data_IF_534784400108
#
_entry.id   IF_534784400108
#
_cell.length_a   1.000
_cell.length_b   1.000
_cell.length_c   1.000
_cell.angle_alpha   90.00
_cell.angle_beta   90.00
_cell.angle_gamma   90.00
#
_symmetry.space_group_name_H-M   'P 1'
#
loop_
_entity.id
_entity.type
_entity.pdbx_description
1 polymer ?
#
# COMPACT_ATOMS: atom_id res chain seq x y z
N UNK A 1 53.17 29.47 17.06
CA UNK A 1 51.36 28.06 16.95
C UNK A 1 50.43 29.06 16.09
N UNK A 2 51.16 30.14 15.28
CA UNK A 2 49.72 30.31 13.77
C UNK A 2 50.22 29.10 12.84
N UNK A 3 51.46 28.67 12.57
CA UNK A 3 51.55 28.65 11.39
C UNK A 3 50.86 26.74 10.59
N UNK A 4 50.66 26.54 12.14
CA UNK A 4 49.95 24.89 12.10
C UNK A 4 48.09 25.32 11.83
N UNK A 5 47.28 26.18 11.48
CA UNK A 5 45.91 26.41 12.12
C UNK A 5 45.93 27.26 10.63
N UNK A 6 46.62 27.59 9.79
CA UNK A 6 46.84 28.07 8.73
C UNK A 6 46.29 26.59 7.82
N UNK A 7 47.18 25.79 8.04
CA UNK A 7 47.63 24.47 7.13
C UNK A 7 46.30 23.71 7.53
N UNK A 8 45.54 23.05 8.43
CA UNK A 8 44.40 22.35 8.62
C UNK A 8 43.33 23.16 8.28
N UNK A 9 42.86 24.56 8.06
CA UNK A 9 42.38 25.39 7.44
C UNK A 9 41.86 24.80 5.82
N UNK A 10 43.37 25.11 5.29
CA UNK A 10 43.20 24.62 3.85
C UNK A 10 43.12 23.19 3.13
N UNK A 11 43.69 22.33 4.18
CA UNK A 11 43.06 20.90 4.19
C UNK A 11 41.61 20.98 4.38
N UNK A 12 40.76 21.32 5.46
CA UNK A 12 39.50 20.92 5.26
C UNK A 12 38.65 21.81 4.11
N UNK A 13 39.41 22.89 3.53
CA UNK A 13 38.72 23.91 2.44
C UNK A 13 39.16 22.38 1.38
N UNK A 14 39.91 22.00 1.28
CA UNK A 14 40.52 21.29 -0.22
C UNK A 14 39.64 19.57 0.18
N UNK A 15 39.32 19.36 1.25
CA UNK A 15 38.36 17.83 1.52
C UNK A 15 37.17 18.61 0.98
N UNK A 16 36.22 19.38 1.62
CA UNK A 16 35.01 19.74 1.22
C UNK A 16 34.73 20.58 0.14
N UNK A 17 35.88 20.81 -0.53
CA UNK A 17 35.64 21.16 -2.68
C UNK A 17 35.77 19.59 -2.98
N UNK A 18 36.77 18.74 -2.46
CA UNK A 18 36.31 17.62 -3.29
C UNK A 18 34.89 16.70 -3.12
N UNK A 19 34.14 16.56 -1.58
CA UNK A 19 33.10 15.86 -1.75
C UNK A 19 32.18 16.81 -2.25
N UNK A 20 32.50 17.99 -2.48
CA UNK A 20 30.92 18.62 -3.46
C UNK A 20 31.75 18.22 -4.76
N UNK A 21 32.61 18.48 -5.45
CA UNK A 21 32.99 17.69 -6.81
C UNK A 21 32.62 16.31 -6.61
N UNK A 22 32.70 15.22 -5.84
CA UNK A 22 32.54 13.87 -6.14
C UNK A 22 30.59 13.87 -6.12
N UNK A 23 29.93 14.74 -5.37
CA UNK A 23 28.75 15.13 -5.51
C UNK A 23 27.67 15.20 -6.51
N UNK A 24 28.70 16.38 -6.98
CA UNK A 24 28.30 16.91 -8.74
C UNK A 24 28.04 15.72 -9.61
N UNK A 25 29.84 15.29 -9.62
CA UNK A 25 30.12 14.35 -10.40
C UNK A 25 29.13 12.67 -10.81
N UNK A 26 28.40 12.59 -9.21
CA UNK A 26 27.77 11.25 -9.26
C UNK A 26 25.93 11.83 -9.71
N UNK A 27 26.03 12.83 -9.86
CA UNK A 27 24.17 14.05 -10.27
C UNK A 27 24.76 13.95 -11.81
N UNK A 28 25.48 13.47 -12.32
CA UNK A 28 25.73 13.67 -14.19
C UNK A 28 25.97 12.43 -14.64
N UNK A 29 25.95 11.19 -14.23
CA UNK A 29 26.01 10.33 -14.78
C UNK A 29 24.01 10.10 -14.46
N UNK A 30 23.54 10.49 -15.83
CA UNK A 30 22.48 10.31 -16.08
C UNK A 30 22.01 9.01 -16.82
N UNK A 31 21.66 7.58 -16.16
CA UNK A 31 21.77 7.01 -16.58
C UNK A 31 20.18 7.12 -17.47
N UNK A 32 20.37 7.34 -18.65
CA UNK A 32 19.19 7.09 -19.02
C UNK A 32 18.95 5.87 -19.16
N UNK A 33 17.47 5.63 -18.49
CA UNK A 33 16.96 4.40 -18.38
C UNK A 33 16.44 4.34 -20.41
N UNK A 34 16.87 2.61 -20.21
CA UNK A 34 16.55 2.56 -21.52
C UNK A 34 15.17 2.74 -22.46
N UNK A 35 14.72 3.56 -22.96
CA UNK A 35 13.49 4.33 -23.58
C UNK A 35 12.67 2.50 -24.05
N UNK A 36 12.16 2.06 -22.91
CA UNK A 36 11.26 0.92 -22.88
C UNK A 36 10.24 1.16 -24.07
N UNK A 37 10.24 0.77 -24.65
CA UNK A 37 8.83 0.59 -26.03
C UNK A 37 7.44 0.27 -25.28
N UNK A 38 6.98 1.19 -24.93
CA UNK A 38 5.29 0.72 -24.47
C UNK A 38 4.76 1.13 -25.60
N UNK A 39 3.11 0.70 -25.56
CA UNK A 39 2.12 1.25 -26.26
C UNK A 39 1.05 1.75 -25.34
N UNK A 40 0.57 3.13 -26.06
CA UNK A 40 0.07 3.83 -25.29
C UNK A 40 -1.76 3.65 -25.86
N UNK A 41 -2.76 3.80 -24.83
CA UNK A 41 -4.01 3.74 -24.92
C UNK A 41 -4.67 5.04 -24.16
N UNK A 42 -5.32 5.69 -24.92
CA UNK A 42 -5.73 7.01 -24.46
C UNK A 42 -6.84 6.69 -23.01
N UNK A 43 -7.10 7.44 -22.54
CA UNK A 43 -7.58 7.39 -21.32
C UNK A 43 -9.30 8.00 -21.90
N UNK A 44 -10.77 7.34 -21.97
CA UNK A 44 -11.66 8.32 -21.94
C UNK A 44 -12.33 8.86 -21.01
N UNK A 45 -11.51 10.28 -20.83
CA UNK A 45 -12.47 10.35 -19.46
C UNK A 45 -11.65 10.23 -18.18
N UNK A 46 -12.59 10.45 -17.30
CA UNK A 46 -11.80 10.60 -15.80
C UNK A 46 -12.57 8.90 -15.21
N UNK A 47 -11.82 8.51 -14.27
CA UNK A 47 -12.44 7.20 -13.80
C UNK A 47 -12.45 7.16 -11.90
N UNK A 48 -13.69 6.94 -11.70
CA UNK A 48 -13.55 6.55 -9.96
C UNK A 48 -13.48 5.36 -9.73
N UNK A 49 -13.36 4.11 -10.68
CA UNK A 49 -13.24 3.26 -9.87
C UNK A 49 -12.14 2.41 -10.87
N UNK A 50 -10.97 1.56 -10.43
CA UNK A 50 -9.69 0.90 -11.11
C UNK A 50 -10.04 -1.01 -10.61
N UNK A 51 -10.10 -1.54 -11.14
CA UNK A 51 -10.25 -2.88 -11.64
C UNK A 51 -9.15 -4.01 -12.12
N UNK A 52 -8.63 -4.32 -11.00
CA UNK A 52 -7.27 -5.17 -11.48
C UNK A 52 -7.35 -6.24 -11.78
N UNK A 53 -7.76 -7.66 -12.57
CA UNK A 53 -7.57 -8.64 -12.59
C UNK A 53 -6.10 -9.35 -12.96
N UNK A 54 -6.27 -10.72 -13.01
CA UNK A 54 -4.57 -11.15 -12.58
C UNK A 54 -3.17 -10.49 -12.92
N UNK A 55 -2.42 -11.28 -13.25
CA UNK A 55 -0.98 -11.13 -12.89
C UNK A 55 -0.21 -9.76 -13.30
N UNK A 56 -0.76 -8.54 -12.97
CA UNK A 56 -0.04 -7.56 -13.81
C UNK A 56 0.33 -6.37 -12.83
N UNK A 57 1.42 -5.57 -13.02
CA UNK A 57 2.15 -4.81 -12.28
C UNK A 57 0.89 -3.30 -12.84
N UNK A 58 0.81 -2.76 -12.02
CA UNK A 58 -0.02 -1.55 -12.21
C UNK A 58 0.81 -0.36 -11.48
N UNK A 59 0.66 0.93 -11.80
CA UNK A 59 1.28 1.76 -10.75
C UNK A 59 0.48 3.42 -11.28
N UNK A 60 -0.32 3.78 -10.72
CA UNK A 60 -0.84 5.13 -10.99
C UNK A 60 -0.10 6.41 -10.80
N UNK A 61 0.35 7.00 -11.69
CA UNK A 61 1.15 7.70 -12.01
C UNK A 61 0.86 9.42 -12.04
N UNK A 62 0.83 10.59 -11.54
CA UNK A 62 1.15 11.41 -12.05
C UNK A 62 1.47 12.24 -13.52
N UNK A 63 2.77 11.57 -13.65
CA UNK A 63 3.48 12.12 -14.59
C UNK A 63 2.92 11.24 -16.39
N UNK A 64 2.14 10.36 -16.19
CA UNK A 64 1.40 10.37 -17.47
C UNK A 64 -0.33 10.76 -17.56
N UNK A 65 -0.69 10.92 -19.22
CA UNK A 65 -1.57 11.41 -19.78
C UNK A 65 -2.65 10.32 -20.24
N UNK A 66 -1.80 9.10 -20.59
CA UNK A 66 -2.67 8.37 -21.69
C UNK A 66 -1.95 6.74 -20.76
N UNK A 67 -2.52 5.80 -20.56
CA UNK A 67 -2.33 4.57 -20.36
C UNK A 67 -0.88 4.10 -20.90
N UNK A 68 0.10 3.74 -20.30
CA UNK A 68 1.00 3.20 -21.16
C UNK A 68 1.35 1.86 -20.58
N UNK A 69 1.77 0.82 -21.90
CA UNK A 69 1.85 -0.28 -21.38
C UNK A 69 3.41 -0.85 -22.08
N UNK A 70 4.25 -1.24 -20.98
CA UNK A 70 4.92 -2.15 -21.04
C UNK A 70 4.94 -3.40 -21.15
N UNK A 71 5.05 -4.25 -21.77
CA UNK A 71 4.78 -5.93 -22.49
C UNK A 71 5.26 -6.50 -24.08
N UNK A 72 5.71 -7.27 -23.72
CA UNK A 72 6.27 -8.04 -25.35
C UNK A 72 5.00 -7.94 -25.78
N UNK A 73 5.26 -8.16 -27.38
CA UNK A 73 3.75 -8.17 -28.27
C UNK A 73 2.96 -9.64 -27.76
N UNK A 74 3.59 -10.84 -28.30
CA UNK A 74 3.38 -11.81 -27.52
C UNK A 74 1.91 -11.60 -26.62
N UNK A 75 2.31 -10.46 -25.40
CA UNK A 75 1.45 -10.43 -24.34
C UNK A 75 0.47 -9.24 -24.51
N UNK A 76 0.99 -8.64 -25.14
CA UNK A 76 -0.05 -7.47 -25.04
C UNK A 76 -1.20 -7.89 -25.78
N UNK A 77 -1.46 -8.45 -27.14
CA UNK A 77 -2.55 -8.65 -27.36
C UNK A 77 -3.64 -9.81 -26.67
N UNK A 78 -3.28 -10.10 -25.69
CA UNK A 78 -3.74 -11.19 -24.32
C UNK A 78 -4.45 -9.77 -23.13
N UNK A 79 -4.07 -8.55 -23.17
CA UNK A 79 -4.69 -7.50 -22.77
C UNK A 79 -5.35 -7.46 -22.86
N UNK A 80 -6.64 -6.59 -22.03
CA UNK A 80 -7.61 -6.44 -22.22
C UNK A 80 -7.49 -4.96 -21.33
N UNK A 81 -7.84 -3.46 -21.82
CA UNK A 81 -8.15 -2.58 -20.93
C UNK A 81 -9.35 -1.56 -21.75
N UNK A 82 -10.44 -1.67 -20.44
CA UNK A 82 -11.65 -1.20 -20.59
C UNK A 82 -12.16 -0.12 -20.06
N UNK A 83 -12.73 0.66 -20.85
CA UNK A 83 -13.14 1.98 -19.34
C UNK A 83 -14.72 2.17 -19.82
N UNK A 84 -15.71 2.05 -19.34
CA UNK A 84 -16.98 1.82 -19.18
C UNK A 84 -17.63 2.61 -17.91
N UNK A 85 -18.05 3.88 -17.85
CA UNK A 85 -19.46 3.97 -16.57
C UNK A 85 -18.84 4.58 -15.79
N UNK A 86 -17.31 5.20 -15.67
CA UNK A 86 -16.49 5.52 -14.75
C UNK A 86 -15.44 4.72 -13.80
N UNK A 87 -15.82 3.51 -14.77
CA UNK A 87 -14.92 2.35 -14.67
C UNK A 87 -13.54 2.00 -15.13
N UNK A 88 -12.56 2.08 -14.91
CA UNK A 88 -11.03 1.39 -15.47
C UNK A 88 -11.17 -0.04 -15.46
N UNK A 89 -11.59 -0.70 -16.37
CA UNK A 89 -11.02 -2.19 -15.96
C UNK A 89 -9.57 -3.08 -16.84
N UNK A 90 -8.79 -3.54 -16.47
CA UNK A 90 -7.37 -3.94 -16.73
C UNK A 90 -6.95 -5.33 -16.27
N UNK A 91 -6.96 -6.19 -17.68
CA UNK A 91 -7.07 -7.94 -17.22
C UNK A 91 -6.32 -8.51 -18.50
N UNK A 92 -5.86 -9.65 -17.97
CA UNK A 92 -5.67 -10.34 -18.97
C UNK A 92 -6.94 -11.62 -19.40
N UNK A 93 -6.70 -11.66 -20.55
CA UNK A 93 -8.02 -12.46 -21.38
C UNK A 93 -7.80 -13.55 -20.90
N UNK A 94 -8.85 -14.78 -20.39
CA UNK A 94 -8.86 -16.05 -20.18
C UNK A 94 -7.57 -16.90 -20.92
N UNK A 95 -7.28 -17.89 -20.00
CA UNK A 95 -6.28 -18.67 -20.52
C UNK A 95 -5.07 -18.26 -20.93
N UNK A 96 -4.53 -17.59 -20.69
CA UNK A 96 -2.61 -17.11 -20.59
C UNK A 96 -2.12 -17.57 -19.62
N UNK A 97 -1.71 -18.59 -19.20
CA UNK A 97 0.01 -18.58 -18.54
C UNK A 97 0.77 -17.67 -18.84
N UNK A 98 0.89 -16.77 -18.04
CA UNK A 98 2.49 -15.73 -18.06
C UNK A 98 3.34 -16.20 -17.18
N UNK A 99 4.63 -16.25 -17.79
CA UNK A 99 5.97 -16.80 -16.73
C UNK A 99 6.11 -15.33 -16.22
N UNK A 100 6.58 -15.57 -14.97
CA UNK A 100 6.69 -14.58 -13.91
C UNK A 100 7.67 -13.65 -14.39
N UNK A 101 8.93 -13.52 -15.46
CA UNK A 101 9.31 -12.43 -16.55
C UNK A 101 8.86 -11.15 -17.33
N UNK A 102 7.58 -12.57 -17.42
CA UNK A 102 6.71 -11.82 -18.76
C UNK A 102 5.59 -10.82 -18.16
N UNK A 103 5.08 -10.69 -16.48
CA UNK A 103 4.71 -9.74 -16.25
C UNK A 103 4.33 -8.32 -16.93
N UNK A 104 3.23 -8.27 -17.13
CA UNK A 104 3.17 -6.88 -17.97
C UNK A 104 3.09 -5.30 -16.66
N UNK A 105 3.95 -4.80 -17.19
CA UNK A 105 3.32 -3.27 -16.24
C UNK A 105 3.04 -2.20 -17.00
N UNK A 106 1.77 -1.60 -16.43
CA UNK A 106 1.45 -0.82 -16.65
C UNK A 106 1.37 0.26 -15.82
N UNK A 107 1.31 1.72 -16.41
CA UNK A 107 1.40 2.79 -16.07
C UNK A 107 0.12 3.82 -16.42
N UNK A 108 -0.98 4.01 -15.33
CA UNK A 108 -2.25 4.62 -15.40
C UNK A 108 -2.14 5.74 -14.71
N UNK A 109 -2.80 7.04 -15.66
CA UNK A 109 -2.87 8.59 -15.03
C UNK A 109 -3.58 8.11 -13.90
N UNK A 110 -2.67 8.98 -12.58
CA UNK A 110 -3.52 9.14 -11.12
C UNK A 110 -4.96 9.85 -11.59
N UNK A 111 -5.85 9.80 -11.02
CA UNK A 111 -7.17 10.30 -10.76
C UNK A 111 -7.20 11.04 -9.46
N UNK A 112 -7.53 11.99 -9.49
CA UNK A 112 -8.14 12.47 -7.84
C UNK A 112 -9.98 11.73 -7.70
N UNK A 113 -10.06 11.66 -9.02
CA UNK A 113 -11.58 10.74 -8.28
C UNK A 113 -11.66 9.71 -7.89
N UNK A 114 -10.87 8.46 -8.03
CA UNK A 114 -10.56 7.16 -7.56
C UNK A 114 -10.50 7.29 -6.40
N UNK A 115 -12.06 6.23 -5.95
CA UNK A 115 -12.99 6.12 -4.46
C UNK A 115 -12.79 4.57 -4.46
N UNK A 116 -12.33 3.29 -5.41
CA UNK A 116 -12.79 2.33 -5.08
C UNK A 116 -11.94 1.63 -5.87
N UNK A 117 -11.02 0.67 -5.38
CA UNK A 117 -9.90 -0.30 -6.07
C UNK A 117 -9.90 -1.41 -6.02
N UNK A 118 -10.36 -2.91 -6.62
CA UNK A 118 -10.69 -3.63 -6.59
C UNK A 118 -9.17 -4.53 -7.54
N UNK A 119 -8.60 -5.36 -6.70
CA UNK A 119 -7.45 -6.00 -7.23
C UNK A 119 -7.86 -7.81 -7.04
N UNK A 120 -7.53 -8.85 -7.94
CA UNK A 120 -7.79 -9.90 -8.07
C UNK A 120 -6.65 -10.42 -8.44
N UNK A 121 -6.53 -11.85 -8.16
CA UNK A 121 -5.59 -13.13 -8.20
C UNK A 121 -4.37 -12.99 -8.25
N UNK A 122 -3.17 -11.95 -8.85
CA UNK A 122 -2.05 -11.81 -8.44
C UNK A 122 -1.17 -10.42 -8.96
N UNK A 123 -2.73 -9.48 -8.82
CA UNK A 123 -2.26 -7.98 -9.28
C UNK A 123 -2.14 -7.05 -8.45
N UNK A 124 -0.40 -6.28 -8.90
CA UNK A 124 0.31 -5.32 -8.27
C UNK A 124 -0.21 -4.04 -8.58
N UNK A 125 -0.63 -3.12 -7.52
CA UNK A 125 -0.75 -1.82 -7.34
C UNK A 125 0.08 -1.28 -6.65
N UNK A 126 0.87 -0.09 -6.85
CA UNK A 126 1.45 0.82 -6.55
C UNK A 126 0.53 2.43 -6.72
N UNK A 127 0.33 3.13 -5.87
CA UNK A 127 0.26 4.15 -6.11
C UNK A 127 0.67 5.12 -5.33
N UNK A 128 0.50 6.23 -5.60
CA UNK A 128 0.77 7.43 -4.87
C UNK A 128 -0.15 8.02 -3.71
N UNK A 129 0.24 9.42 -2.80
CA UNK A 129 -1.51 9.95 -2.51
C UNK A 129 -2.75 10.09 -2.98
N UNK A 130 -3.71 9.90 -2.91
CA UNK A 130 -4.82 9.69 -2.61
C UNK A 130 -5.21 10.39 -2.29
N UNK A 131 -6.22 11.88 -2.20
CA UNK A 131 -7.15 12.72 -1.64
C UNK A 131 -7.96 12.38 -1.26
N UNK A 132 -9.02 12.21 -0.75
CA UNK A 132 -10.66 11.61 -0.66
C UNK A 132 -11.28 11.91 0.48
N UNK A 133 -12.62 11.91 0.11
CA UNK A 133 -13.74 11.34 1.47
C UNK A 133 -13.36 10.11 1.49
N UNK A 134 -13.40 9.57 0.69
CA UNK A 134 -13.73 7.85 1.29
C UNK A 134 -13.02 7.35 0.02
N UNK A 135 -12.27 6.16 0.68
CA UNK A 135 -11.80 5.04 -0.22
C UNK A 135 -11.89 3.60 0.07
N UNK A 136 -12.93 2.60 -1.04
CA UNK A 136 -12.98 1.56 -0.65
C UNK A 136 -11.87 0.52 -1.52
N UNK A 137 -11.15 -0.30 -0.80
CA UNK A 137 -9.85 -1.48 -1.38
C UNK A 137 -10.83 -2.95 -1.20
N UNK A 138 -10.49 -3.62 -2.24
CA UNK A 138 -11.26 -4.82 -2.19
C UNK A 138 -9.74 -5.85 -2.60
N UNK A 139 -9.24 -6.73 -2.09
CA UNK A 139 -7.99 -7.35 -2.36
C UNK A 139 -8.11 -8.82 -2.27
N UNK A 140 -7.85 -9.78 -3.26
CA UNK A 140 -8.12 -10.86 -3.61
C UNK A 140 -7.08 -12.19 -4.30
N UNK A 141 -7.13 -12.80 -3.41
CA UNK A 141 -5.89 -14.21 -4.22
C UNK A 141 -4.32 -13.56 -3.76
N UNK A 142 -3.59 -13.20 -4.39
CA UNK A 142 -2.34 -12.93 -4.22
C UNK A 142 -1.71 -11.62 -4.66
N UNK A 143 -3.00 -10.98 -3.91
CA UNK A 143 -2.89 -8.97 -4.56
C UNK A 143 -2.08 -8.84 -3.60
N UNK A 144 -1.40 -7.61 -4.20
CA UNK A 144 -0.74 -6.81 -3.21
C UNK A 144 -1.27 -5.39 -3.73
N UNK A 145 -0.86 -4.26 -2.33
CA UNK A 145 -1.06 -3.16 -2.81
C UNK A 145 0.06 -2.37 -1.84
N UNK A 146 0.21 -0.92 -2.64
CA UNK A 146 0.99 -0.02 -1.53
C UNK A 146 0.74 1.33 -1.90
N UNK A 147 0.70 2.32 -0.75
CA UNK A 147 0.22 3.02 -1.45
C UNK A 147 0.04 4.28 -0.12
N UNK A 148 -0.60 5.43 -0.01
CA UNK A 148 -0.76 6.24 0.59
C UNK A 148 -2.14 6.67 0.35
N UNK A 149 -2.91 7.14 1.40
CA UNK A 149 -4.19 7.44 1.47
C UNK A 149 -4.75 8.60 2.66
N UNK A 150 -5.51 9.73 2.20
CA UNK A 150 -6.05 10.94 2.99
C UNK A 150 -6.98 11.22 2.92
N UNK A 151 -8.19 11.11 4.32
CA UNK A 151 -9.62 11.30 3.34
C UNK A 151 -10.19 11.23 5.16
N UNK A 152 -11.78 11.26 5.20
CA UNK A 152 -12.56 10.90 5.87
C UNK A 152 -12.56 9.40 6.20
N UNK A 153 -12.28 7.99 5.27
CA UNK A 153 -12.93 6.57 5.55
C UNK A 153 -12.30 6.16 4.68
N UNK A 154 -11.53 5.10 5.16
CA UNK A 154 -10.52 3.99 4.73
C UNK A 154 -11.72 2.83 5.26
N UNK A 155 -11.99 1.99 4.06
CA UNK A 155 -12.54 0.70 4.11
C UNK A 155 -11.63 -0.42 3.51
N UNK A 156 -11.20 -1.77 4.03
CA UNK A 156 -10.23 -2.36 3.50
C UNK A 156 -10.96 -4.14 3.07
N UNK A 157 -10.93 -4.80 2.32
CA UNK A 157 -11.49 -5.88 2.66
C UNK A 157 -10.72 -6.75 1.87
N UNK A 158 -10.36 -7.79 2.68
CA UNK A 158 -8.88 -8.76 1.92
C UNK A 158 -9.21 -9.90 2.37
N UNK A 159 -9.09 -10.51 1.59
CA UNK A 159 -9.43 -12.27 1.16
C UNK A 159 -7.78 -12.98 0.26
N UNK A 160 -7.62 -14.39 0.72
CA UNK A 160 -6.68 -14.91 0.29
C UNK A 160 -5.54 -14.34 0.45
N UNK A 161 -4.47 -14.97 0.20
CA UNK A 161 -2.88 -14.63 0.38
C UNK A 161 -2.59 -13.00 0.11
N UNK A 162 -3.02 -12.31 0.08
CA UNK A 162 -3.56 -10.78 -0.25
C UNK A 162 -2.64 -10.07 0.81
N UNK A 163 -1.82 -8.93 -0.23
CA UNK A 163 -0.99 -7.94 0.98
C UNK A 163 -1.29 -6.83 0.63
N UNK A 164 -1.53 -6.01 1.45
CA UNK A 164 -1.64 -4.29 1.79
C UNK A 164 -0.60 -3.76 2.64
N UNK A 165 -0.17 -2.57 2.15
CA UNK A 165 0.80 -1.82 2.77
C UNK A 165 0.73 -0.34 2.38
N UNK A 166 0.15 0.73 3.49
CA UNK A 166 -0.56 1.67 3.26
C UNK A 166 0.23 3.07 4.53
N UNK A 167 0.10 4.06 3.99
CA UNK A 167 0.24 4.91 4.91
C UNK A 167 -0.93 5.73 5.02
N UNK A 168 -1.71 5.90 6.07
CA UNK A 168 -3.29 6.44 5.93
C UNK A 168 -3.15 7.66 7.01
N UNK A 169 -4.44 8.37 6.39
CA UNK A 169 -4.77 9.93 7.70
C UNK A 169 -6.20 10.34 7.56
N UNK A 170 -6.68 9.61 8.03
CA UNK A 170 -8.03 9.06 7.80
C UNK A 170 -8.87 9.48 9.44
N UNK A 171 -10.04 9.92 9.49
CA UNK A 171 -11.02 9.70 10.38
C UNK A 171 -11.49 8.21 11.11
N UNK A 172 -11.83 7.68 10.12
CA UNK A 172 -12.31 5.69 10.24
C UNK A 172 -11.89 5.23 9.44
N UNK A 173 -11.60 3.91 10.00
CA UNK A 173 -10.95 2.87 9.23
C UNK A 173 -11.58 1.42 9.43
N UNK A 174 -12.02 0.59 8.12
CA UNK A 174 -13.01 0.02 8.54
C UNK A 174 -12.11 -1.20 8.02
N UNK A 175 -12.04 -2.81 8.52
CA UNK A 175 -10.97 -3.65 8.07
C UNK A 175 -11.71 -4.86 8.07
N UNK A 176 -11.84 -5.45 7.24
CA UNK A 176 -12.41 -6.99 7.18
C UNK A 176 -10.89 -8.03 6.43
N UNK A 177 -10.61 -8.64 7.22
CA UNK A 177 -9.60 -9.41 6.73
C UNK A 177 -9.71 -11.14 7.17
N UNK A 178 -9.50 -11.83 5.61
CA UNK A 178 -9.58 -13.42 6.14
C UNK A 178 -8.86 -14.01 5.49
N UNK A 179 -8.62 -15.12 5.60
CA UNK A 179 -8.08 -15.95 4.83
C UNK A 179 -6.80 -15.70 4.57
N UNK A 180 -5.63 -15.59 5.43
CA UNK A 180 -4.09 -15.47 5.41
C UNK A 180 -3.55 -14.33 4.81
N UNK A 181 -4.48 -13.29 4.82
CA UNK A 181 -4.40 -12.22 4.45
C UNK A 181 -2.86 -11.10 5.68
N UNK A 182 -2.50 -10.17 4.92
CA UNK A 182 -1.72 -9.69 5.65
C UNK A 182 -2.13 -8.32 5.05
N UNK A 183 -1.27 -6.91 6.36
CA UNK A 183 -2.31 -5.40 6.38
C UNK A 183 -1.06 -5.17 7.00
N UNK A 184 -0.47 -4.27 6.81
CA UNK A 184 0.74 -3.65 7.57
C UNK A 184 -0.12 -1.93 7.07
N UNK A 185 -0.66 -1.71 8.03
CA UNK A 185 -1.01 0.35 8.75
C UNK A 185 0.20 1.11 9.35
N UNK A 186 -0.04 2.57 8.45
CA UNK A 186 0.50 3.44 9.82
C UNK A 186 0.31 4.95 9.50
N UNK A 187 0.79 5.96 10.29
CA UNK A 187 -0.58 6.55 10.39
C UNK A 187 -1.15 6.84 11.66
N UNK A 188 -2.68 7.66 11.20
CA UNK A 188 -3.37 7.72 12.40
C UNK A 188 -4.67 7.65 11.98
N UNK A 189 -5.80 7.49 12.73
CA UNK A 189 -7.04 6.66 12.71
C UNK A 189 -7.52 7.97 13.89
N UNK A 190 -8.10 9.16 13.32
CA UNK A 190 -8.11 9.99 14.46
C UNK A 190 -9.70 9.86 15.59
N UNK A 191 -10.43 8.85 14.89
CA UNK A 191 -12.14 8.80 15.47
C UNK A 191 -11.69 7.25 15.75
N UNK A 192 -11.97 6.58 15.03
CA UNK A 192 -12.08 4.73 14.76
C UNK A 192 -11.45 4.03 14.14
N UNK A 193 -10.69 2.57 14.50
CA UNK A 193 -10.72 1.88 13.93
C UNK A 193 -11.45 1.02 14.30
N UNK A 194 -12.14 0.17 13.21
CA UNK A 194 -13.54 -0.74 13.28
C UNK A 194 -12.23 -2.33 12.92
N UNK A 195 -12.33 -3.16 13.77
CA UNK A 195 -11.84 -4.58 12.38
C UNK A 195 -12.63 -5.67 12.87
N UNK A 196 -12.57 -6.30 11.50
CA UNK A 196 -12.72 -7.92 11.53
C UNK A 196 -11.67 -8.84 11.20
N UNK A 197 -11.03 -10.03 11.87
CA UNK A 197 -10.12 -10.67 11.42
C UNK A 197 -10.55 -12.02 11.60
N UNK A 198 -10.30 -13.15 10.89
CA UNK A 198 -10.81 -14.34 10.81
C UNK A 198 -9.56 -14.82 10.27
N UNK A 199 -9.42 -16.60 10.46
CA UNK A 199 -8.45 -17.41 9.34
C UNK A 199 -7.20 -17.26 8.99
N UNK A 200 -6.51 -17.18 10.01
CA UNK A 200 -4.99 -17.00 10.51
C UNK A 200 -4.51 -15.52 9.68
N UNK A 201 -5.21 -14.56 9.83
CA UNK A 201 -4.91 -13.19 9.09
C UNK A 201 -3.74 -12.31 10.17
N UNK A 202 -2.77 -11.24 9.65
CA UNK A 202 -1.57 -10.87 10.28
C UNK A 202 -2.21 -9.01 9.99
N UNK A 203 -2.04 -8.14 11.15
CA UNK A 203 -2.52 -7.19 10.82
C UNK A 203 -1.30 -6.32 11.93
N UNK A 204 0.11 -5.76 11.23
CA UNK A 204 0.78 -4.76 11.86
C UNK A 204 0.49 -3.15 11.57
N UNK A 205 -0.33 -2.64 12.73
CA UNK A 205 -0.51 -1.51 12.99
C UNK A 205 0.13 -0.72 13.83
N UNK A 206 1.59 -1.14 14.56
CA UNK A 206 2.01 -0.56 15.65
C UNK A 206 2.01 0.76 15.46
N UNK A 207 2.22 1.56 13.88
CA UNK A 207 2.98 2.61 13.71
C UNK A 207 0.98 3.48 12.78
N UNK A 208 -0.01 2.83 13.56
CA UNK A 208 -1.27 3.19 13.28
C UNK A 208 -1.81 4.12 14.81
N UNK A 209 -1.48 5.45 14.96
CA UNK A 209 -2.43 5.49 16.08
C UNK A 209 -3.82 5.59 16.00
N UNK A 210 -4.47 5.03 16.62
CA UNK A 210 -5.94 4.66 16.76
C UNK A 210 -6.44 5.70 17.91
N UNK A 211 -7.92 6.41 17.99
CA UNK A 211 -8.40 6.80 19.27
C UNK A 211 -8.99 5.38 19.94
N UNK A 212 -9.59 4.86 19.26
CA UNK A 212 -10.93 3.91 19.48
C UNK A 212 -10.68 2.93 18.29
N UNK A 213 -10.63 1.61 19.23
CA UNK A 213 -10.67 0.54 18.14
C UNK A 213 -11.66 -0.14 18.55
N UNK A 214 -12.68 -1.10 17.80
CA UNK A 214 -13.78 -2.15 18.56
C UNK A 214 -13.49 -3.34 17.49
N UNK A 215 -13.61 -4.32 17.38
CA UNK A 215 -14.25 -4.87 16.55
C UNK A 215 -13.39 -6.96 17.33
N UNK A 216 -13.03 -7.48 16.41
CA UNK A 216 -13.26 -9.21 16.78
C UNK A 216 -11.84 -9.70 16.01
N UNK A 217 -10.82 -10.56 17.09
CA UNK A 217 -9.64 -10.99 16.14
C UNK A 217 -10.07 -12.36 16.62
N UNK A 218 -9.75 -13.67 15.53
CA UNK A 218 -10.70 -14.58 15.56
C UNK A 218 -9.67 -15.51 15.06
N UNK A 219 -9.89 -16.91 14.91
CA UNK A 219 -9.37 -18.18 13.79
C UNK A 219 -7.69 -17.97 13.75
N UNK A 220 -6.79 -18.01 14.92
CA UNK A 220 -5.45 -18.14 14.65
C UNK A 220 -4.79 -16.26 13.78
N UNK A 221 -5.63 -15.92 14.26
CA UNK A 221 -5.13 -13.96 13.40
C UNK A 221 -4.11 -13.48 15.02
N UNK A 222 -3.27 -12.68 14.09
CA UNK A 222 -2.74 -11.64 14.92
C UNK A 222 -2.47 -10.37 14.56
N UNK A 223 -2.70 -9.41 15.86
CA UNK A 223 -2.58 -8.16 15.38
C UNK A 223 -1.75 -7.47 16.28
N UNK A 224 -1.21 -6.60 16.12
CA UNK A 224 -0.35 -5.16 16.52
C UNK A 224 -1.04 -3.75 16.70
N UNK A 225 -1.77 -3.36 17.67
CA UNK A 225 -2.87 -2.21 17.10
C UNK A 225 -2.06 -1.35 18.35
N UNK A 226 -2.39 0.13 17.96
CA UNK A 226 -1.66 1.58 19.18
C UNK A 226 -3.10 2.48 19.36
N UNK A 227 -3.54 1.95 20.49
CA UNK A 227 -4.70 2.86 20.98
C UNK A 227 -4.36 3.53 21.98
N UNK A 228 -5.22 4.93 22.07
CA UNK A 228 -5.05 5.98 22.93
C UNK A 228 -5.97 6.29 23.70
N UNK A 229 -7.38 6.27 23.62
CA UNK A 229 -8.60 6.15 24.42
C UNK A 229 -9.44 5.03 24.86
N UNK A 230 -9.43 4.44 23.91
CA UNK A 230 -10.34 2.86 24.07
C UNK A 230 -10.73 2.03 23.23
N UNK A 231 -10.47 0.76 23.78
CA UNK A 231 -10.21 -0.86 23.09
C UNK A 231 -11.10 -1.75 23.54
N UNK A 232 -12.05 -2.46 22.38
CA UNK A 232 -12.66 -3.10 22.69
C UNK A 232 -12.85 -4.25 21.35
N UNK A 233 -11.91 -5.47 22.06
CA UNK A 233 -11.43 -6.00 20.46
C UNK A 233 -11.24 -7.68 21.65
N UNK A 234 -12.58 -8.54 21.18
CA UNK A 234 -12.81 -9.48 21.93
C UNK A 234 -11.61 -10.98 21.38
N UNK A 235 -10.71 -11.75 21.29
CA UNK A 235 -9.72 -12.36 21.03
C UNK A 235 -9.61 -14.19 21.43
N UNK A 236 -10.46 -14.59 19.95
CA UNK A 236 -10.47 -15.92 20.22
C UNK A 236 -9.91 -17.29 19.47
N UNK A 237 -10.12 -18.77 19.62
CA UNK A 237 -9.72 -19.39 18.64
C UNK A 237 -8.20 -19.04 18.32
N UNK A 238 -7.19 -19.33 19.86
CA UNK A 238 -6.02 -19.41 19.18
C UNK A 238 -5.15 -17.87 18.65
N UNK A 239 -6.04 -17.22 18.58
CA UNK A 239 -5.68 -15.61 18.29
C UNK A 239 -4.91 -14.88 19.13
N UNK A 240 -3.78 -13.73 19.08
CA UNK A 240 -3.08 -13.04 19.49
C UNK A 240 -3.07 -11.66 18.92
N UNK A 241 -3.12 -10.77 20.52
CA UNK A 241 -3.14 -9.20 20.05
C UNK A 241 -2.19 -8.67 20.92
N UNK A 242 -1.35 -8.02 20.28
CA UNK A 242 -0.32 -6.80 20.89
C UNK A 242 -0.72 -5.52 20.97
N UNK A 243 -1.25 -4.96 22.09
CA UNK A 243 -1.64 -3.25 21.93
C UNK A 243 -0.81 -2.76 22.73
N UNK A 244 -0.44 -1.56 21.63
CA UNK A 244 0.96 0.06 22.39
C UNK A 244 -0.19 1.21 22.53
N UNK A 245 0.39 1.55 23.64
CA UNK A 245 -0.04 3.04 23.54
C UNK A 245 -0.24 3.02 25.63
N UNK A 246 -1.92 4.01 26.00
CA UNK A 246 -2.29 4.12 27.58
C UNK A 246 -3.49 4.45 27.44
N UNK A 247 -4.53 3.25 26.63
CA UNK A 247 -5.81 3.74 26.56
C UNK A 247 -6.63 3.15 27.74
N UNK A 248 -7.58 4.20 28.27
CA UNK A 248 -8.14 4.34 29.42
C UNK A 248 -9.53 3.44 29.62
N UNK A 249 -9.68 2.71 28.54
CA UNK A 249 -10.75 1.79 28.65
C UNK A 249 -10.09 0.20 27.68
N UNK A 250 -9.74 -0.81 28.55
CA UNK A 250 -9.20 -1.82 27.75
C UNK A 250 -10.14 -2.87 28.09
N UNK A 251 -10.98 -3.54 26.82
CA UNK A 251 -12.08 -4.67 27.25
C UNK A 251 -11.73 -5.59 26.14
N UNK A 252 -10.71 -6.52 26.35
CA UNK A 252 -10.31 -7.12 25.23
C UNK A 252 -10.63 -8.73 25.80
N UNK A 253 -11.42 -9.21 25.80
CA UNK A 253 -12.05 -11.02 26.09
C UNK A 253 -11.49 -11.63 25.73
N UNK A 254 -10.59 -12.97 26.09
CA UNK A 254 -10.08 -13.38 25.84
C UNK A 254 -10.62 -15.41 25.72
N UNK A 255 -10.56 -16.17 24.37
CA UNK A 255 -11.42 -17.55 24.89
C UNK A 255 -10.00 -18.72 24.36
N UNK A 256 -10.51 -19.36 24.54
CA UNK A 256 -9.30 -20.66 24.29
C UNK A 256 -8.02 -20.06 24.72
N UNK A 257 -7.04 -20.67 23.61
CA UNK A 257 -5.78 -20.09 23.99
C UNK A 257 -4.89 -18.48 23.25
N UNK A 258 -5.94 -18.13 23.73
CA UNK A 258 -5.70 -16.92 23.13
C UNK A 258 -5.07 -15.85 23.96
N UNK A 259 -4.52 -15.00 23.62
CA UNK A 259 -3.47 -14.01 24.50
C UNK A 259 -3.69 -12.75 24.09
N UNK A 260 -3.66 -12.08 24.85
CA UNK A 260 -3.83 -10.31 24.51
C UNK A 260 -2.54 -9.48 25.70
N UNK A 261 -1.52 -8.75 25.03
CA UNK A 261 -0.28 -8.35 25.71
C UNK A 261 -0.65 -6.91 25.35
N UNK A 262 0.14 -5.95 26.54
CA UNK A 262 0.54 -4.93 26.33
C UNK A 262 2.07 -4.50 26.46
N UNK A 263 2.54 -3.75 25.49
CA UNK A 263 4.02 -3.36 24.90
C UNK A 263 4.14 -2.50 25.40
#
# INVERSE_FOLDING_TARGET
MIRTYKTINDMKQKILFLVAAMVVAMATVGFAAPKEKYKSIALQGDYGQLIVNAALDVVLSDTVRDIRVYAPEAVYKHLAVEQEKGTLRIAMRRDVKLKTKERPRILVPARMSVSYIELNGAANLQMGKIQREALEVYLTGKSTLRGNFEGKQMSIEQAGASDLKAHVAVDNIFLNLSASSTTELRGRALIKMELNMIEATSLDAEKLEAKRIEGTIDGGSHAILWCTERMHVPVKNASSLVYIGRPVVVNCPTSDVSTVTHK
#
